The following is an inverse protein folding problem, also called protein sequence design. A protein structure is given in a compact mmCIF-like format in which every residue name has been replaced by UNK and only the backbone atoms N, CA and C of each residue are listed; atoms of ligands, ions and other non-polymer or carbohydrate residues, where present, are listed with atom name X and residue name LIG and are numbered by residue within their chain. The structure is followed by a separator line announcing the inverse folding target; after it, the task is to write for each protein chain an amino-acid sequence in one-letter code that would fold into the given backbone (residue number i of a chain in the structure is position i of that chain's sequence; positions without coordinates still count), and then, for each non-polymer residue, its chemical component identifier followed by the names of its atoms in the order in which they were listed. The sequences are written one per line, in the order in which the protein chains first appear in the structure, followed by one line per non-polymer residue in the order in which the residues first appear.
data_IF_872814803733
#
_entry.id   IF_872814803733
#
_cell.length_a   1.000
_cell.length_b   1.000
_cell.length_c   1.000
_cell.angle_alpha   90.00
_cell.angle_beta   90.00
_cell.angle_gamma   90.00
#
_symmetry.space_group_name_H-M   'P 1'
#
loop_
_entity.id
_entity.type
_entity.pdbx_description
1 polymer ?
#
# COMPACT_ATOMS: atom_id res chain seq x y z
N UNK A 1 16.31 21.79 -8.83
CA UNK A 1 15.26 21.30 -8.13
C UNK A 1 14.45 19.92 -8.98
N UNK A 2 15.00 19.33 -8.40
CA UNK A 2 14.56 17.70 -9.62
C UNK A 2 13.27 17.19 -10.37
N UNK A 3 13.01 17.40 -11.12
CA UNK A 3 11.73 17.03 -12.16
C UNK A 3 11.46 15.75 -11.70
N UNK A 4 11.54 14.85 -11.03
CA UNK A 4 11.26 13.56 -10.70
C UNK A 4 9.82 13.18 -10.18
N UNK A 5 9.09 13.52 -11.13
CA UNK A 5 7.42 13.29 -11.13
C UNK A 5 7.01 12.77 -12.55
N UNK A 6 6.48 11.35 -12.41
CA UNK A 6 5.85 10.86 -13.00
C UNK A 6 4.15 11.31 -13.22
N UNK A 7 3.49 11.50 -13.97
CA UNK A 7 2.46 12.02 -14.26
C UNK A 7 1.53 10.71 -14.48
N UNK A 8 0.38 10.30 -14.31
CA UNK A 8 -0.43 9.22 -14.01
C UNK A 8 -0.81 9.19 -16.13
N UNK A 9 -0.24 8.14 -16.78
CA UNK A 9 -0.63 8.05 -18.14
C UNK A 9 -1.49 6.88 -18.01
N UNK A 10 -2.76 6.78 -18.22
CA UNK A 10 -3.44 6.14 -18.72
C UNK A 10 -3.22 4.40 -19.78
N UNK A 11 -2.32 5.09 -20.15
CA UNK A 11 -1.65 3.52 -20.96
C UNK A 11 -0.34 3.57 -21.16
N UNK A 12 0.77 3.11 -20.25
CA UNK A 12 1.77 3.21 -20.82
C UNK A 12 2.03 1.45 -21.82
N UNK A 13 2.26 1.51 -23.26
CA UNK A 13 2.48 0.88 -24.02
C UNK A 13 3.39 -0.07 -23.86
N UNK A 14 4.41 0.11 -23.23
CA UNK A 14 5.42 -1.07 -23.23
C UNK A 14 5.40 -1.93 -22.16
N UNK A 15 4.43 -2.34 -21.16
CA UNK A 15 4.88 -2.93 -19.78
C UNK A 15 2.81 -3.43 -19.70
N UNK A 16 1.98 -2.55 -20.37
CA UNK A 16 0.59 -3.14 -20.59
C UNK A 16 0.01 -3.14 -18.68
N UNK A 17 0.32 -1.87 -18.30
CA UNK A 17 0.04 -2.41 -16.62
C UNK A 17 -1.06 -0.50 -17.05
N UNK A 18 -1.97 -0.60 -16.17
CA UNK A 18 -3.14 0.52 -16.48
C UNK A 18 -2.48 1.04 -14.79
N UNK A 19 -2.37 2.90 -14.94
CA UNK A 19 -2.44 3.50 -13.27
C UNK A 19 -3.03 4.54 -13.36
N UNK A 20 -3.81 5.31 -12.20
CA UNK A 20 -4.08 6.42 -12.05
C UNK A 20 -4.01 6.84 -10.54
N UNK A 21 -4.14 8.52 -10.61
CA UNK A 21 -4.24 9.11 -9.44
C UNK A 21 -5.55 8.76 -8.46
N UNK A 22 -6.20 9.39 -7.34
CA UNK A 22 -7.03 8.97 -6.97
C UNK A 22 -6.53 9.66 -5.20
N UNK A 23 -8.13 10.02 -4.80
CA UNK A 23 -8.18 10.38 -3.49
C UNK A 23 -8.78 9.49 -2.28
N UNK A 24 -8.18 8.87 -1.10
CA UNK A 24 -8.50 8.14 -0.08
C UNK A 24 -9.85 8.43 0.64
N UNK A 25 -9.03 9.67 1.07
CA UNK A 25 -9.86 10.56 2.29
C UNK A 25 -10.23 12.15 2.26
N UNK A 26 -10.78 12.70 2.18
CA UNK A 26 -11.45 13.96 2.33
C UNK A 26 -12.17 14.50 3.51
N UNK A 27 -11.49 14.45 4.50
CA UNK A 27 -11.75 14.97 5.65
C UNK A 27 -12.22 16.73 5.94
N UNK A 28 -13.15 17.44 6.46
CA UNK A 28 -13.54 18.69 6.55
C UNK A 28 -11.82 19.06 7.00
N UNK A 29 -11.44 18.83 7.72
CA UNK A 29 -10.12 19.46 8.06
C UNK A 29 -8.96 19.60 7.16
N UNK A 30 -9.24 19.20 5.79
CA UNK A 30 -8.42 19.55 4.36
C UNK A 30 -7.19 18.13 4.41
N UNK A 31 -7.17 17.53 5.33
CA UNK A 31 -6.23 16.22 4.79
C UNK A 31 -6.95 15.33 3.53
N UNK A 32 -6.11 15.55 2.45
CA UNK A 32 -6.01 14.56 0.91
C UNK A 32 -4.69 13.57 1.33
N UNK A 33 -5.60 12.28 1.80
CA UNK A 33 -3.93 11.46 1.51
C UNK A 33 -4.77 10.96 0.10
N UNK A 34 -3.48 10.84 -0.85
CA UNK A 34 -3.58 10.40 -2.22
C UNK A 34 -2.76 9.01 -2.35
N UNK A 35 -3.57 8.30 -3.32
CA UNK A 35 -2.83 7.42 -3.75
C UNK A 35 -2.43 6.95 -5.29
N UNK A 36 -1.54 6.13 -5.73
CA UNK A 36 -1.50 5.89 -7.17
C UNK A 36 -1.92 4.34 -7.05
N UNK A 37 -2.76 4.00 -8.06
CA UNK A 37 -3.44 2.54 -8.14
C UNK A 37 -2.87 2.28 -9.57
N UNK A 38 -2.36 0.74 -9.71
CA UNK A 38 -1.51 0.10 -10.41
C UNK A 38 -2.88 -1.16 -10.88
N UNK A 39 -3.08 -1.38 -11.89
CA UNK A 39 -3.99 -2.51 -12.65
C UNK A 39 -3.18 -3.49 -13.48
N UNK A 40 -2.65 -4.45 -13.41
CA UNK A 40 -2.28 -5.38 -13.93
C UNK A 40 -2.83 -5.05 -15.35
N UNK A 41 -2.29 -6.06 -16.51
CA UNK A 41 -3.06 -6.04 -18.00
C UNK A 41 -4.33 -6.57 -17.67
N UNK A 42 -5.33 -6.58 -18.17
CA UNK A 42 -6.29 -7.33 -18.26
C UNK A 42 -6.16 -8.56 -18.86
N UNK A 43 -6.22 -9.43 -18.67
CA UNK A 43 -6.60 -10.81 -19.75
C UNK A 43 -8.44 -10.13 -20.30
N UNK A 44 -8.50 -11.12 -21.25
CA UNK A 44 -10.45 -11.03 -22.05
C UNK A 44 -11.41 -11.81 -21.34
N UNK A 45 -11.54 -12.05 -19.89
CA UNK A 45 -11.79 -11.89 -18.75
C UNK A 45 -12.59 -10.79 -18.13
N UNK A 46 -13.60 -10.82 -17.81
CA UNK A 46 -13.82 -9.52 -16.79
C UNK A 46 -14.31 -9.74 -15.65
N UNK A 47 -13.61 -10.87 -15.21
CA UNK A 47 -13.95 -11.63 -13.76
C UNK A 47 -12.72 -11.89 -12.72
N UNK A 48 -11.69 -11.48 -13.40
CA UNK A 48 -10.73 -11.85 -13.05
C UNK A 48 -10.29 -10.85 -12.31
N UNK A 49 -9.81 -11.34 -11.19
CA UNK A 49 -9.54 -10.99 -9.62
C UNK A 49 -8.11 -11.54 -9.01
N UNK A 50 -7.47 -10.06 -8.64
CA UNK A 50 -5.85 -10.30 -8.39
C UNK A 50 -5.76 -10.04 -6.67
N UNK A 51 -4.81 -10.71 -6.32
CA UNK A 51 -4.24 -10.09 -5.14
C UNK A 51 -3.87 -9.03 -4.91
N UNK A 52 -4.35 -8.36 -3.99
CA UNK A 52 -3.98 -6.31 -3.24
C UNK A 52 -3.11 -6.50 -2.56
N UNK A 53 -1.87 -5.24 -2.60
CA UNK A 53 -0.82 -4.73 -2.67
C UNK A 53 -0.96 -3.85 -1.98
N UNK A 54 -1.02 -2.93 -0.86
CA UNK A 54 -1.24 -1.27 -0.39
C UNK A 54 0.94 -1.34 -0.14
N UNK A 55 1.05 -0.65 -1.00
CA UNK A 55 2.40 -0.09 -0.88
C UNK A 55 2.76 0.94 -0.35
N UNK A 56 3.62 2.00 0.53
CA UNK A 56 4.10 2.97 1.01
C UNK A 56 5.49 3.36 0.87
N UNK A 57 6.15 4.20 -0.13
CA UNK A 57 6.92 4.23 -0.41
C UNK A 57 8.21 4.71 0.84
N UNK A 58 10.17 4.35 0.61
CA UNK A 58 10.26 4.74 1.39
C UNK A 58 10.90 6.40 1.55
N UNK A 59 12.43 6.99 1.64
CA UNK A 59 12.12 8.30 2.14
C UNK A 59 12.34 8.66 3.29
N UNK A 60 12.94 8.17 4.20
CA UNK A 60 13.02 8.80 5.50
C UNK A 60 11.98 9.35 6.26
N UNK A 61 10.55 8.67 5.50
CA UNK A 61 9.37 10.20 6.17
C UNK A 61 9.51 11.66 5.67
N UNK A 62 10.60 11.89 4.78
CA UNK A 62 10.67 13.33 3.99
C UNK A 62 10.70 13.40 2.76
N UNK A 63 10.78 12.73 1.96
CA UNK A 63 11.19 12.67 0.62
C UNK A 63 10.75 11.75 -0.27
N UNK A 64 10.35 11.83 -1.26
CA UNK A 64 9.71 10.80 -2.04
C UNK A 64 8.07 10.44 -2.05
N UNK A 65 7.47 10.18 -3.13
CA UNK A 65 5.87 9.77 -3.06
C UNK A 65 5.82 8.90 -3.92
N UNK A 66 4.63 8.03 -4.16
CA UNK A 66 4.07 6.86 -5.52
C UNK A 66 4.48 7.42 -6.89
N UNK A 67 4.89 8.88 -6.80
CA UNK A 67 4.96 9.86 -8.11
C UNK A 67 6.26 9.81 -8.70
N UNK A 68 7.81 9.42 -7.78
CA UNK A 68 8.81 9.84 -8.08
C UNK A 68 9.09 8.49 -9.06
N UNK A 69 9.94 8.42 -10.00
CA UNK A 69 10.51 7.60 -11.42
C UNK A 69 10.52 6.51 -10.34
N UNK A 70 11.59 6.49 -9.52
CA UNK A 70 12.28 5.28 -8.44
C UNK A 70 11.28 4.27 -8.09
N UNK A 71 9.93 4.83 -7.73
CA UNK A 71 8.67 3.81 -7.04
C UNK A 71 7.92 3.58 -7.86
N UNK A 72 8.08 4.46 -9.09
CA UNK A 72 6.85 4.30 -10.23
C UNK A 72 7.53 3.22 -10.92
N UNK A 73 8.67 3.43 -11.64
CA UNK A 73 8.99 1.95 -12.00
C UNK A 73 9.37 0.71 -11.52
N UNK A 74 9.49 0.53 -10.04
CA UNK A 74 9.43 0.06 -9.43
C UNK A 74 8.34 -1.54 -9.33
N UNK A 75 6.93 -0.28 -9.15
CA UNK A 75 5.92 -0.90 -8.81
C UNK A 75 5.27 -1.19 -10.02
N UNK A 76 5.38 -0.59 -11.49
CA UNK A 76 5.11 -0.88 -12.20
C UNK A 76 5.43 -2.32 -12.83
N UNK A 77 6.49 -2.36 -12.76
CA UNK A 77 7.35 -3.72 -12.93
C UNK A 77 6.68 -5.16 -12.04
N UNK A 78 6.67 -4.96 -10.67
CA UNK A 78 6.20 -5.47 -10.11
C UNK A 78 4.64 -6.19 -9.97
N UNK A 79 3.98 -5.25 -10.65
CA UNK A 79 2.63 -5.05 -11.10
C UNK A 79 2.47 -6.11 -12.55
N UNK A 80 2.99 -5.69 -13.27
CA UNK A 80 3.60 -6.94 -14.62
C UNK A 80 3.82 -7.84 -14.36
N UNK A 81 4.70 -8.28 -13.64
CA UNK A 81 5.12 -9.93 -13.35
C UNK A 81 4.68 -10.54 -11.94
N UNK A 82 3.92 -10.06 -11.25
CA UNK A 82 3.77 -10.52 -10.06
C UNK A 82 2.16 -10.65 -10.21
N UNK A 83 1.36 -10.00 -11.33
CA UNK A 83 -0.02 -9.88 -11.77
C UNK A 83 -0.84 -9.85 -10.47
N UNK A 84 -0.61 -8.40 -10.18
CA UNK A 84 -1.14 -7.75 -8.69
C UNK A 84 -1.76 -6.35 -8.82
N UNK A 85 -2.80 -5.96 -8.18
CA UNK A 85 -3.32 -4.87 -8.11
C UNK A 85 -2.45 -3.71 -6.91
N UNK A 86 -2.20 -2.53 -7.28
CA UNK A 86 -1.08 -2.09 -6.19
C UNK A 86 -1.83 -0.48 -5.70
N UNK A 87 -2.33 -0.58 -4.55
CA UNK A 87 -2.36 0.67 -3.60
C UNK A 87 -1.34 1.64 -3.72
N UNK A 88 -0.36 2.45 -4.21
CA UNK A 88 0.56 2.92 -3.71
C UNK A 88 0.24 4.34 -3.16
N UNK A 89 0.13 4.63 -1.35
CA UNK A 89 -0.37 5.24 -0.75
C UNK A 89 0.51 6.79 -0.74
N UNK A 90 0.44 7.80 -0.69
CA UNK A 90 1.26 8.83 -1.03
C UNK A 90 0.81 10.18 0.32
N UNK A 91 1.43 9.22 1.49
CA UNK A 91 1.58 9.67 2.97
C UNK A 91 1.95 10.78 3.09
N UNK A 92 1.64 12.06 4.57
CA UNK A 92 1.84 13.35 4.68
C UNK A 92 3.36 13.03 5.16
N UNK A 93 4.57 13.86 5.18
CA UNK A 93 5.71 13.63 5.12
C UNK A 93 6.33 14.87 5.82
N UNK A 94 7.74 14.77 6.87
CA UNK A 94 8.26 15.69 7.72
C UNK A 94 9.21 16.60 6.81
N UNK A 95 9.81 17.89 7.03
CA UNK A 95 9.07 18.39 8.06
C UNK A 95 7.71 18.75 8.69
N UNK A 96 6.64 19.09 7.24
CA UNK A 96 5.31 20.02 7.70
C UNK A 96 4.60 19.28 8.05
N UNK A 97 4.70 17.81 8.20
CA UNK A 97 3.93 16.84 9.08
C UNK A 97 4.66 15.91 9.67
N UNK A 98 4.81 16.06 10.95
CA UNK A 98 5.82 15.28 12.03
C UNK A 98 4.88 14.16 12.17
N UNK A 99 5.95 13.01 12.80
CA UNK A 99 5.55 11.60 13.25
C UNK A 99 4.49 11.77 14.50
N UNK A 100 3.46 11.14 14.50
CA UNK A 100 3.17 10.31 13.98
C UNK A 100 1.89 10.31 12.81
N UNK A 101 1.95 11.44 11.79
CA UNK A 101 0.80 11.68 10.70
C UNK A 101 1.17 10.78 9.66
N UNK A 102 2.49 10.42 9.60
CA UNK A 102 3.00 9.32 8.16
C UNK A 102 1.72 8.09 8.60
N UNK A 103 1.50 7.55 9.87
CA UNK A 103 1.73 6.43 10.17
C UNK A 103 -0.56 5.85 10.72
N UNK A 104 -0.54 7.42 10.53
CA UNK A 104 -2.22 8.08 10.55
C UNK A 104 -2.54 7.62 9.26
N UNK A 105 -1.87 8.29 8.38
CA UNK A 105 -2.39 8.43 6.17
C UNK A 105 -2.90 6.86 6.13
N UNK A 106 -1.71 6.24 6.60
CA UNK A 106 -1.10 4.86 6.19
C UNK A 106 -2.01 3.74 6.60
N UNK A 107 -2.78 4.29 8.18
CA UNK A 107 -3.87 3.53 8.53
C UNK A 107 -5.15 3.81 8.11
N UNK A 108 -5.22 5.04 7.87
CA UNK A 108 -6.67 5.34 7.37
C UNK A 108 -6.84 5.01 5.58
N UNK A 109 -5.36 5.12 4.86
CA UNK A 109 -5.87 4.42 3.60
C UNK A 109 -5.60 2.70 3.53
N UNK A 110 -5.72 2.26 4.34
CA UNK A 110 -5.67 0.39 4.56
C UNK A 110 -6.86 0.53 5.09
N UNK A 111 -7.60 1.30 6.48
CA UNK A 111 -9.05 1.08 6.64
C UNK A 111 -10.23 1.44 5.31
N UNK A 112 -9.51 2.58 4.55
CA UNK A 112 -10.07 2.64 3.34
C UNK A 112 -10.23 1.51 2.10
N UNK A 113 -9.38 0.91 1.86
CA UNK A 113 -8.69 -0.40 1.30
C UNK A 113 -9.61 -1.34 1.50
N UNK A 114 -9.80 -1.74 3.22
CA UNK A 114 -10.74 -2.67 3.62
C UNK A 114 -12.15 -2.69 3.44
N UNK A 115 -12.57 -1.40 3.29
CA UNK A 115 -14.06 -0.56 3.32
C UNK A 115 -15.02 -1.77 2.61
N UNK A 116 -14.00 -1.57 1.54
CA UNK A 116 -14.21 -2.71 -0.21
C UNK A 116 -14.40 -4.27 0.15
N UNK A 117 -14.23 -4.24 1.38
CA UNK A 117 -14.15 -6.32 0.86
C UNK A 117 -15.63 -6.50 1.32
N UNK A 118 -16.08 -7.07 0.83
CA UNK A 118 -17.94 -7.67 1.33
C UNK A 118 -18.30 -8.35 2.85
N UNK A 119 -16.80 -8.97 3.00
CA UNK A 119 -17.09 -9.31 4.95
C UNK A 119 -17.40 -8.23 5.52
N UNK A 120 -18.02 -7.19 4.89
CA UNK A 120 -18.08 -5.61 5.89
C UNK A 120 -19.60 -5.53 5.75
N UNK A 121 -20.48 -6.37 4.96
CA UNK A 121 -22.05 -6.18 4.50
C UNK A 121 -21.73 -4.95 3.83
N UNK A 122 -20.34 -4.17 2.82
CA UNK A 122 -20.44 -3.35 2.06
C UNK A 122 -19.98 -3.85 0.91
N UNK A 123 -20.90 -4.18 -0.09
CA UNK A 123 -20.08 -4.73 -1.38
C UNK A 123 -19.73 -3.73 -2.57
N UNK A 124 -18.66 -2.86 -2.44
CA UNK A 124 -18.20 -1.49 -2.81
C UNK A 124 -18.08 -0.24 -2.20
N UNK A 125 -16.73 0.38 -2.60
CA UNK A 125 -16.29 1.89 -2.64
C UNK A 125 -16.73 2.47 -3.57
N UNK A 126 -16.48 3.70 -3.97
CA UNK A 126 -16.56 4.33 -4.99
C UNK A 126 -15.24 4.43 -6.12
N UNK A 127 -14.33 3.42 -5.98
CA UNK A 127 -13.07 2.81 -6.74
C UNK A 127 -13.61 1.83 -7.56
N UNK A 128 -13.89 1.76 -8.92
CA UNK A 128 -14.51 0.47 -9.74
C UNK A 128 -12.84 -0.85 -10.03
N UNK A 129 -12.03 0.15 -9.91
CA UNK A 129 -11.01 -0.96 -10.19
C UNK A 129 -10.77 -1.96 -8.60
N UNK A 130 -10.57 -1.02 -7.93
CA UNK A 130 -10.83 -2.21 -6.26
C UNK A 130 -12.48 -3.25 -6.46
N UNK A 131 -12.95 -2.63 -6.32
CA UNK A 131 -14.46 -3.70 -7.00
C UNK A 131 -14.31 -4.35 -7.73
N UNK A 132 -14.00 -4.44 -8.83
CA UNK A 132 -13.99 -5.42 -10.27
C UNK A 132 -13.05 -6.13 -9.71
N UNK A 133 -11.56 -5.68 -9.43
CA UNK A 133 -10.31 -6.61 -9.87
C UNK A 133 -9.52 -6.99 -8.36
N UNK A 134 -10.01 -6.20 -7.82
CA UNK A 134 -9.09 -6.83 -6.12
C UNK A 134 -9.75 -7.84 -5.45
N UNK A 135 -9.33 -8.88 -5.07
CA UNK A 135 -9.62 -9.95 -3.92
C UNK A 135 -8.66 -9.71 -2.83
N UNK A 136 -9.88 -9.42 -2.25
CA UNK A 136 -10.08 -8.82 -0.75
C UNK A 136 -9.53 -10.05 0.42
N UNK A 137 -9.33 -11.11 -0.16
CA UNK A 137 -9.13 -12.63 0.65
C UNK A 137 -7.76 -12.48 0.73
N UNK A 138 -7.01 -12.15 -0.53
CA UNK A 138 -5.60 -12.05 -0.59
C UNK A 138 -4.78 -10.53 -0.48
N UNK A 139 -4.80 -9.88 0.50
CA UNK A 139 -4.18 -8.80 0.74
C UNK A 139 -2.90 -8.70 1.07
N UNK A 140 -1.99 -7.63 1.17
CA UNK A 140 -0.53 -7.93 1.27
C UNK A 140 -0.21 -6.46 1.44
N UNK A 141 0.78 -6.18 2.32
CA UNK A 141 1.67 -5.32 2.56
C UNK A 141 2.96 -5.11 2.36
N UNK A 142 3.64 -4.19 1.26
CA UNK A 142 5.05 -4.00 1.03
C UNK A 142 5.24 -2.81 0.78
N UNK A 143 6.95 -2.67 1.32
CA UNK A 143 7.20 -1.50 1.39
C UNK A 143 9.01 -0.89 1.24
N UNK A 144 9.67 -0.15 1.04
CA UNK A 144 11.41 0.41 0.65
C UNK A 144 11.16 1.06 1.93
N UNK A 145 12.57 0.74 2.80
CA UNK A 145 12.86 1.71 3.70
C UNK A 145 12.37 1.79 4.34
N UNK A 146 11.89 3.44 4.85
CA UNK A 146 11.39 4.56 6.16
C UNK A 146 9.70 3.60 6.29
N UNK A 147 9.12 3.64 4.90
CA UNK A 147 7.83 2.68 4.73
C UNK A 147 8.40 1.25 5.34
N UNK A 148 9.03 0.37 5.63
CA UNK A 148 9.02 -0.67 6.20
C UNK A 148 8.37 -0.76 7.84
N UNK A 149 9.10 0.54 8.57
CA UNK A 149 8.59 1.05 9.75
C UNK A 149 7.42 0.97 10.00
N UNK A 150 6.35 2.06 8.85
CA UNK A 150 4.90 2.27 8.46
C UNK A 150 4.54 1.17 8.77
N UNK A 151 4.68 -0.19 7.71
CA UNK A 151 4.30 -1.70 7.29
C UNK A 151 4.16 -2.42 8.43
N UNK A 152 5.30 -2.19 9.12
CA UNK A 152 5.66 -2.81 10.82
C UNK A 152 4.53 -2.87 11.36
N UNK A 153 4.67 -1.42 12.15
CA UNK A 153 3.81 -0.57 13.08
C UNK A 153 1.89 -1.12 12.39
N UNK A 154 1.54 -0.68 11.27
CA UNK A 154 0.39 -1.07 10.76
C UNK A 154 0.16 -2.36 10.77
N UNK A 155 0.71 -3.71 10.43
CA UNK A 155 0.61 -5.08 10.77
C UNK A 155 0.57 -5.08 12.07
N UNK A 156 1.24 -4.52 12.89
CA UNK A 156 0.61 -5.00 14.71
C UNK A 156 -0.20 -4.65 14.98
N UNK A 157 -1.02 -3.58 14.43
CA UNK A 157 -2.18 -2.64 15.17
C UNK A 157 -3.28 -3.88 14.26
N UNK A 158 -3.35 -3.88 13.14
CA UNK A 158 -4.25 -4.92 11.81
C UNK A 158 -4.08 -6.29 12.95
N UNK A 159 -3.53 -6.62 13.60
CA UNK A 159 -3.36 -8.33 14.00
C UNK A 159 -3.45 -7.71 15.66
N UNK A 160 -3.58 -6.94 16.32
CA UNK A 160 -4.11 -6.46 17.69
C UNK A 160 -5.02 -7.14 18.34
N UNK A 161 -6.46 -7.65 17.38
CA UNK A 161 -7.48 -8.23 17.56
C UNK A 161 -8.09 -7.23 18.66
N UNK A 162 -7.97 -6.03 18.70
CA UNK A 162 -8.73 -4.67 18.99
C UNK A 162 -9.94 -4.44 18.18
N UNK A 163 -11.18 -4.80 18.62
CA UNK A 163 -12.40 -4.13 17.83
C UNK A 163 -12.14 -2.60 17.56
N UNK A 164 -11.36 -1.62 17.75
CA UNK A 164 -11.20 -0.13 17.53
C UNK A 164 -10.56 -0.60 16.04
N UNK A 165 -9.26 -1.27 16.27
CA UNK A 165 -8.48 -1.57 15.06
C UNK A 165 -8.93 -2.94 14.72
N UNK A 166 -10.07 -3.22 14.43
CA UNK A 166 -10.44 -4.29 13.50
C UNK A 166 -10.08 -4.10 11.77
N UNK A 167 -9.34 -4.91 11.05
CA UNK A 167 -9.84 -4.61 9.66
C UNK A 167 -10.46 -6.48 9.56
N UNK A 168 -11.45 -6.04 8.70
CA UNK A 168 -12.23 -7.27 8.24
C UNK A 168 -11.45 -7.62 6.99
N UNK A 169 -10.39 -7.53 6.74
CA UNK A 169 -9.57 -8.31 5.77
C UNK A 169 -8.24 -8.72 6.64
N UNK A 170 -7.81 -9.80 6.02
CA UNK A 170 -6.53 -10.70 6.73
C UNK A 170 -5.68 -10.38 5.80
N UNK A 171 -4.62 -9.89 6.44
CA UNK A 171 -3.08 -9.57 5.98
C UNK A 171 -2.81 -10.58 5.66
N UNK A 172 -2.82 -11.32 4.56
CA UNK A 172 -2.10 -12.79 4.23
C UNK A 172 -0.44 -12.62 4.23
N UNK A 173 0.03 -11.73 3.74
CA UNK A 173 2.03 -11.55 4.02
C UNK A 173 1.64 -10.02 4.02
N UNK A 174 3.73 -9.72 4.26
CA UNK A 174 3.87 -8.80 4.49
C UNK A 174 5.65 -8.63 3.74
N UNK A 175 5.81 -7.94 2.93
CA UNK A 175 6.96 -8.31 1.96
C UNK A 175 7.78 -6.75 2.57
N UNK A 176 8.82 -6.83 2.95
CA UNK A 176 10.23 -5.76 3.11
C UNK A 176 11.06 -5.75 2.04
N UNK A 177 11.29 -4.51 1.26
CA UNK A 177 12.61 -4.55 1.08
C UNK A 177 13.55 -3.22 1.31
N UNK A 178 14.71 -3.53 2.02
CA UNK A 178 15.32 -2.74 2.73
C UNK A 178 15.31 -2.28 3.98
N UNK A 179 14.49 -2.48 5.00
CA UNK A 179 14.22 -2.21 6.04
C UNK A 179 15.42 -0.70 6.33
N UNK A 180 14.04 0.50 6.57
CA UNK A 180 15.34 0.94 7.67
C UNK A 180 14.64 1.17 8.56
N UNK A 181 15.50 0.05 9.46
CA UNK A 181 16.09 0.22 10.80
C UNK A 181 17.18 1.37 10.79
N UNK A 182 16.89 2.79 11.32
CA UNK A 182 17.75 3.86 12.20
C UNK A 182 19.12 2.88 12.61
N UNK A 183 19.83 2.96 12.08
CA UNK A 183 21.17 2.36 12.73
C UNK A 183 22.49 2.67 12.34
N UNK A 184 23.32 2.80 13.62
CA UNK A 184 24.40 3.09 13.63
C UNK A 184 24.84 1.34 12.45
N UNK A 185 25.12 1.37 11.36
CA UNK A 185 25.87 0.23 10.39
C UNK A 185 24.94 -0.80 10.05
N UNK A 186 24.78 -0.89 8.54
CA UNK A 186 24.67 -2.27 8.19
C UNK A 186 24.31 -3.67 7.96
N UNK A 187 23.74 -4.22 7.23
CA UNK A 187 23.22 -5.36 6.59
C UNK A 187 22.11 -5.47 5.62
N UNK A 188 22.50 -5.92 4.53
CA UNK A 188 21.35 -6.29 3.39
C UNK A 188 20.74 -7.48 3.97
N UNK A 189 19.47 -7.86 3.95
CA UNK A 189 18.43 -9.14 3.77
C UNK A 189 17.10 -9.27 3.39
N UNK A 190 16.45 -9.64 2.21
CA UNK A 190 15.37 -9.64 2.16
C UNK A 190 14.90 -10.66 2.88
N UNK A 191 13.72 -10.55 3.58
CA UNK A 191 12.98 -11.47 4.29
C UNK A 191 11.63 -11.07 4.22
N UNK A 192 10.81 -12.37 3.54
CA UNK A 192 9.56 -12.40 2.88
C UNK A 192 8.92 -13.56 4.25
N UNK A 193 8.08 -12.71 5.13
CA UNK A 193 7.46 -13.63 6.12
C UNK A 193 6.29 -14.06 5.68
N UNK A 194 5.74 -15.06 4.99
CA UNK A 194 4.07 -15.42 5.47
C UNK A 194 4.19 -15.59 6.82
N UNK A 195 3.41 -14.80 7.64
CA UNK A 195 2.98 -15.29 8.99
C UNK A 195 1.97 -16.08 8.93
N UNK A 196 1.59 -17.29 9.11
CA UNK A 196 0.44 -17.70 9.49
C UNK A 196 0.11 -17.50 10.95
N UNK A 197 -1.21 -17.03 11.07
CA UNK A 197 -1.93 -16.52 12.36
C UNK A 197 -1.77 -17.52 13.29
N UNK A 198 -0.88 -17.18 14.51
CA UNK A 198 -1.09 -17.97 15.62
C UNK A 198 0.41 -17.30 16.79
N UNK A 199 0.61 -16.05 17.17
CA UNK A 199 1.28 -15.83 18.32
C UNK A 199 0.62 -15.65 19.31
N UNK A 200 0.35 -16.51 20.17
CA UNK A 200 -0.23 -16.70 21.77
C UNK A 200 1.14 -16.05 22.35
N UNK A 201 0.91 -15.54 22.92
CA UNK A 201 1.80 -15.06 24.02
C UNK A 201 1.93 -15.46 25.82
N UNK A 202 2.57 -16.31 25.44
CA UNK A 202 2.34 -16.39 27.48
C UNK A 202 3.88 -15.25 27.87
N UNK A 203 3.62 -14.95 28.95
CA UNK A 203 4.01 -13.78 29.54
C UNK A 203 5.26 -14.47 29.98
#
# INVERSE_FOLDING_TARGET
MDTDFVPAVSNDPIIGVSLKDITIVQEPNNINISARLYLPKLTTTTTQKFPLLVYFHGGGFCISSPFTSKYHNCINALVAEANVVVVSVNYRKAPEHLIPTAYEDSWDALKWVASYSSNNGGGGGPESWLNHHADFERVFLARDSAGANITHNIAMLAGSGDSEFGLNVEILGIAFTHIFRGRILSGRSLYIRVVPQRVVYDL
#
